data_IF_106305078574
#
_entry.id   IF_106305078574
#
_cell.length_a   1.000
_cell.length_b   1.000
_cell.length_c   1.000
_cell.angle_alpha   90.00
_cell.angle_beta   90.00
_cell.angle_gamma   90.00
#
_symmetry.space_group_name_H-M   'P 1'
#
loop_
_entity.id
_entity.type
_entity.pdbx_description
1 polymer ?
#
# COMPACT_ATOMS: atom_id res chain seq x y z
N UNK A 1 2.78 -8.44 -40.24
CA UNK A 1 3.63 -8.46 -39.88
C UNK A 1 3.79 -8.46 -38.30
N UNK A 2 3.96 -9.72 -37.51
CA UNK A 2 4.66 -9.80 -36.17
C UNK A 2 5.64 -9.02 -36.04
N UNK A 3 5.87 -8.36 -34.96
CA UNK A 3 7.46 -7.40 -34.43
C UNK A 3 8.16 -8.11 -33.58
N UNK A 4 6.82 -7.74 -33.11
CA UNK A 4 7.38 -8.51 -31.28
C UNK A 4 5.86 -9.22 -30.63
N UNK A 5 6.62 -10.16 -29.42
CA UNK A 5 5.51 -10.84 -28.69
C UNK A 5 6.01 -10.84 -27.72
N UNK A 6 4.87 -10.30 -26.54
CA UNK A 6 4.98 -10.22 -24.86
C UNK A 6 4.20 -11.34 -24.33
N UNK A 7 4.21 -11.91 -23.19
CA UNK A 7 3.47 -13.34 -23.21
C UNK A 7 3.51 -12.58 -21.33
N UNK A 8 2.39 -12.69 -20.60
CA UNK A 8 2.65 -12.21 -18.97
C UNK A 8 1.85 -13.94 -18.47
N UNK A 9 2.92 -14.97 -18.62
CA UNK A 9 2.24 -16.41 -17.56
C UNK A 9 2.08 -16.23 -16.67
N UNK A 10 2.88 -15.32 -15.78
CA UNK A 10 3.25 -15.72 -14.37
C UNK A 10 1.74 -14.73 -13.72
N UNK A 11 1.17 -14.41 -14.33
CA UNK A 11 -0.86 -14.14 -14.14
C UNK A 11 -1.93 -15.54 -13.87
N UNK A 12 -2.70 -15.24 -13.17
CA UNK A 12 -3.96 -16.22 -12.70
C UNK A 12 -4.51 -15.97 -14.59
N UNK A 13 -5.08 -17.31 -14.85
CA UNK A 13 -5.47 -16.96 -16.35
C UNK A 13 -6.64 -15.75 -17.04
N UNK A 14 -7.36 -15.64 -15.60
CA UNK A 14 -8.40 -14.59 -16.18
C UNK A 14 -8.28 -13.21 -16.54
N UNK A 15 -6.10 -13.01 -16.48
CA UNK A 15 -5.18 -11.46 -16.18
C UNK A 15 -4.61 -12.11 -17.58
N UNK A 16 -4.42 -12.85 -18.28
CA UNK A 16 -3.42 -13.08 -19.04
C UNK A 16 -4.01 -12.85 -20.50
N UNK A 17 -2.93 -11.56 -20.98
CA UNK A 17 -2.98 -11.07 -22.33
C UNK A 17 -1.81 -11.06 -23.34
N UNK A 18 -1.85 -11.27 -23.88
CA UNK A 18 -0.79 -11.43 -25.15
C UNK A 18 -0.51 -10.26 -25.74
N UNK A 19 0.31 -9.29 -25.57
CA UNK A 19 1.03 -8.13 -26.32
C UNK A 19 1.72 -8.56 -27.07
N UNK A 20 1.12 -7.90 -28.56
CA UNK A 20 1.94 -7.65 -29.82
C UNK A 20 2.13 -6.74 -30.92
N UNK A 21 3.34 -6.36 -30.92
CA UNK A 21 3.74 -5.13 -31.77
C UNK A 21 3.98 -5.61 -33.03
N UNK A 22 2.72 -5.18 -33.99
CA UNK A 22 2.63 -5.56 -35.46
C UNK A 22 2.59 -4.37 -36.21
N UNK A 23 3.03 -4.79 -37.40
CA UNK A 23 3.26 -3.66 -38.58
C UNK A 23 2.56 -3.78 -39.95
N UNK A 24 1.46 -2.89 -39.98
CA UNK A 24 0.27 -2.82 -41.11
C UNK A 24 0.14 -1.51 -42.01
N UNK A 25 0.62 -1.87 -43.05
CA UNK A 25 0.74 -0.83 -44.31
C UNK A 25 1.44 0.33 -43.83
N UNK A 26 2.75 -0.04 -43.28
CA UNK A 26 3.91 0.71 -42.72
C UNK A 26 4.04 1.22 -41.01
N UNK A 27 2.74 1.29 -40.45
CA UNK A 27 2.18 1.64 -38.91
C UNK A 27 2.28 1.04 -38.05
N UNK A 28 3.03 1.26 -37.01
CA UNK A 28 3.56 0.11 -35.96
C UNK A 28 2.04 -0.08 -34.86
N UNK A 29 1.31 -1.05 -34.49
CA UNK A 29 0.69 -0.91 -33.47
C UNK A 29 0.81 -1.70 -32.25
N UNK A 30 0.14 -1.43 -31.39
CA UNK A 30 0.05 -2.54 -30.36
C UNK A 30 -1.27 -3.28 -30.38
N UNK A 31 -1.21 -4.62 -30.49
CA UNK A 31 -2.54 -5.83 -30.63
C UNK A 31 -2.57 -6.53 -29.29
N UNK A 32 -3.69 -6.41 -28.44
CA UNK A 32 -3.63 -7.50 -27.29
C UNK A 32 -4.43 -8.50 -27.28
N UNK A 33 -4.25 -9.57 -26.88
CA UNK A 33 -5.43 -10.64 -26.96
C UNK A 33 -5.44 -11.59 -25.61
N UNK A 34 -6.54 -11.88 -25.93
CA UNK A 34 -6.48 -13.25 -24.03
C UNK A 34 -5.93 -14.04 -24.88
N UNK A 35 -5.22 -14.84 -24.03
CA UNK A 35 -4.32 -16.03 -23.77
C UNK A 35 -5.33 -17.06 -23.78
N UNK A 36 -5.85 -17.06 -22.89
CA UNK A 36 -7.22 -18.00 -22.71
C UNK A 36 -8.42 -17.45 -22.26
N UNK A 37 -9.43 -18.38 -22.63
CA UNK A 37 -11.28 -17.61 -23.12
C UNK A 37 -11.58 -16.93 -21.39
N UNK A 38 -10.64 -17.07 -20.41
CA UNK A 38 -11.18 -16.67 -19.06
C UNK A 38 -10.57 -15.81 -18.73
N UNK A 39 -9.59 -14.81 -20.02
CA UNK A 39 -8.97 -13.59 -19.85
C UNK A 39 -10.00 -12.27 -20.67
N UNK A 40 -10.89 -13.12 -21.66
CA UNK A 40 -11.55 -12.39 -22.78
C UNK A 40 -12.31 -11.27 -22.00
N UNK A 41 -12.92 -11.48 -20.42
CA UNK A 41 -13.26 -10.01 -19.78
C UNK A 41 -12.76 -9.18 -19.25
N UNK A 42 -11.34 -9.63 -18.85
CA UNK A 42 -9.96 -8.52 -18.78
C UNK A 42 -9.28 -7.94 -19.78
N UNK A 43 -9.60 -8.65 -21.07
CA UNK A 43 -9.10 -7.80 -22.35
C UNK A 43 -10.33 -6.54 -22.48
N UNK A 44 -11.55 -6.96 -22.77
CA UNK A 44 -12.87 -6.27 -23.26
C UNK A 44 -12.53 -5.02 -22.20
N UNK A 45 -12.07 -5.26 -20.86
CA UNK A 45 -12.44 -3.93 -19.96
C UNK A 45 -11.59 -3.21 -20.21
N UNK A 46 -10.80 -2.80 -21.10
CA UNK A 46 -9.81 -2.08 -21.46
C UNK A 46 -10.15 -0.73 -22.56
N UNK A 47 -11.79 -1.22 -22.57
CA UNK A 47 -12.47 -0.53 -23.54
C UNK A 47 -12.74 0.53 -22.72
N UNK A 48 -13.70 -0.37 -20.99
CA UNK A 48 -14.12 0.83 -19.90
C UNK A 48 -13.04 1.61 -19.66
N UNK A 49 -12.20 0.63 -19.21
CA UNK A 49 -10.73 1.06 -18.78
C UNK A 49 -10.56 2.77 -19.35
N UNK A 50 -10.78 2.92 -20.73
CA UNK A 50 -10.66 4.37 -21.26
C UNK A 50 -11.46 5.09 -21.54
N UNK A 51 -12.79 4.84 -21.09
CA UNK A 51 -13.77 5.87 -20.98
C UNK A 51 -13.71 6.06 -19.46
N UNK A 52 -13.27 4.97 -18.30
CA UNK A 52 -13.28 5.59 -16.88
C UNK A 52 -12.02 6.18 -16.71
N UNK A 53 -10.92 6.15 -17.51
CA UNK A 53 -10.25 7.13 -16.56
C UNK A 53 -9.79 8.16 -17.45
N UNK A 54 -10.66 8.41 -18.41
CA UNK A 54 -10.71 9.53 -19.68
C UNK A 54 -11.52 10.56 -18.58
N UNK A 55 -12.13 10.13 -17.26
CA UNK A 55 -13.01 11.01 -16.25
C UNK A 55 -12.38 11.65 -15.15
N UNK A 56 -10.60 10.60 -15.37
CA UNK A 56 -10.30 11.08 -13.89
C UNK A 56 -9.09 11.87 -14.22
N UNK A 57 -9.06 12.97 -15.12
CA UNK A 57 -8.88 14.58 -14.99
C UNK A 57 -7.34 14.62 -15.30
N UNK A 58 -6.62 13.25 -15.87
CA UNK A 58 -5.46 13.18 -16.68
C UNK A 58 -4.79 14.56 -17.15
N UNK A 59 -4.03 15.43 -16.97
CA UNK A 59 -3.04 16.27 -17.49
C UNK A 59 -2.86 16.16 -18.88
N UNK A 60 -2.44 14.75 -19.38
CA UNK A 60 -1.93 14.08 -20.42
C UNK A 60 -3.04 12.75 -21.64
N UNK A 61 -2.25 12.48 -22.23
CA UNK A 61 -3.18 11.99 -23.31
C UNK A 61 -3.60 10.42 -23.05
N UNK A 62 -4.54 9.60 -23.53
CA UNK A 62 -4.26 8.08 -23.21
C UNK A 62 -4.74 7.77 -24.71
N UNK A 63 -3.95 6.08 -25.14
CA UNK A 63 -4.18 5.90 -26.11
C UNK A 63 -5.27 5.33 -26.13
N UNK A 64 -6.11 5.45 -27.16
CA UNK A 64 -7.20 5.21 -27.98
C UNK A 64 -7.38 3.67 -28.30
N UNK A 65 -8.26 3.25 -27.45
CA UNK A 65 -8.78 1.65 -27.44
C UNK A 65 -9.16 1.41 -28.86
N UNK A 66 -8.56 0.40 -30.12
CA UNK A 66 -9.53 0.00 -31.28
C UNK A 66 -10.05 -1.59 -31.28
N UNK A 67 -11.37 -1.77 -30.96
CA UNK A 67 -11.71 -3.39 -30.95
C UNK A 67 -11.72 -3.68 -32.77
N UNK A 68 -10.87 -4.92 -32.67
CA UNK A 68 -11.34 -5.05 -33.97
C UNK A 68 -11.06 -6.83 -33.71
N UNK A 69 -12.42 -7.35 -33.98
CA UNK A 69 -12.56 -8.82 -34.18
C UNK A 69 -12.72 -9.39 -32.35
N UNK A 70 -11.78 -10.08 -32.11
CA UNK A 70 -11.12 -10.37 -30.75
C UNK A 70 -10.16 -9.98 -30.01
N UNK A 71 -9.34 -8.71 -30.55
CA UNK A 71 -7.99 -8.56 -30.39
C UNK A 71 -8.76 -6.63 -30.21
N UNK A 72 -7.72 -5.69 -29.39
CA UNK A 72 -7.81 -4.65 -28.86
C UNK A 72 -6.32 -3.89 -29.70
N UNK A 73 -6.29 -3.23 -30.17
CA UNK A 73 -5.62 -2.22 -31.09
C UNK A 73 -5.28 -0.87 -30.45
N UNK A 74 -3.88 -0.75 -29.86
CA UNK A 74 -3.87 0.92 -29.92
C UNK A 74 -2.67 1.33 -30.59
N UNK A 75 -2.87 2.34 -31.35
CA UNK A 75 -1.20 3.03 -31.90
C UNK A 75 -0.04 3.24 -31.00
N UNK A 76 0.81 2.43 -32.07
CA UNK A 76 2.00 2.55 -31.29
C UNK A 76 2.67 3.70 -30.78
N UNK A 77 3.00 4.10 -29.68
CA UNK A 77 3.14 5.50 -28.63
C UNK A 77 4.72 5.36 -29.97
N UNK A 78 4.63 6.90 -29.80
CA UNK A 78 5.99 7.70 -30.74
C UNK A 78 6.61 8.01 -29.27
N UNK A 79 7.93 8.60 -29.74
CA UNK A 79 8.82 9.02 -28.59
C UNK A 79 9.43 8.21 -27.65
N UNK A 80 9.74 8.70 -25.91
CA UNK A 80 10.68 7.81 -24.86
C UNK A 80 9.29 7.66 -23.86
N UNK A 81 9.69 6.68 -23.36
CA UNK A 81 8.85 6.58 -22.07
C UNK A 81 9.81 7.35 -21.08
N UNK A 82 9.26 7.85 -19.59
CA UNK A 82 9.93 8.60 -18.36
C UNK A 82 10.72 7.60 -17.71
N UNK A 83 10.29 6.30 -18.05
CA UNK A 83 11.42 5.46 -17.69
C UNK A 83 12.53 5.23 -18.20
N UNK A 84 12.52 4.99 -19.51
CA UNK A 84 13.99 5.29 -20.60
C UNK A 84 14.56 6.38 -20.62
N UNK A 85 13.88 7.62 -20.40
CA UNK A 85 14.94 8.31 -19.60
C UNK A 85 15.66 8.64 -18.26
N UNK A 86 14.56 8.15 -17.28
CA UNK A 86 15.33 7.56 -16.42
C UNK A 86 16.31 7.02 -16.38
N UNK A 87 16.00 5.95 -16.97
CA UNK A 87 17.32 5.22 -17.20
C UNK A 87 19.06 5.81 -18.04
N UNK A 88 18.24 6.69 -18.72
CA UNK A 88 19.68 7.49 -19.05
C UNK A 88 20.04 8.12 -18.10
N UNK A 89 19.77 8.62 -17.46
CA UNK A 89 20.11 9.48 -16.57
C UNK A 89 20.97 8.39 -15.39
N UNK A 90 20.77 7.15 -14.76
CA UNK A 90 21.23 6.60 -14.36
C UNK A 90 22.32 5.93 -14.98
N UNK A 91 22.60 5.69 -16.29
CA UNK A 91 23.79 5.24 -16.91
C UNK A 91 24.93 6.54 -17.02
N UNK A 92 24.16 7.81 -17.00
CA UNK A 92 24.96 8.97 -16.57
C UNK A 92 25.85 8.82 -15.25
N UNK A 93 25.74 7.85 -14.15
CA UNK A 93 25.72 8.27 -12.95
C UNK A 93 25.36 9.65 -12.12
N UNK A 94 24.58 10.42 -12.76
CA UNK A 94 23.84 11.96 -12.44
C UNK A 94 22.84 11.95 -11.69
N UNK A 95 23.22 11.90 -9.89
CA UNK A 95 22.12 12.09 -9.15
C UNK A 95 21.01 13.17 -9.40
N UNK A 96 21.75 14.14 -9.73
CA UNK A 96 20.41 15.53 -10.10
C UNK A 96 19.32 15.38 -10.92
N UNK A 97 20.38 14.77 -12.40
CA UNK A 97 19.31 14.24 -13.53
C UNK A 97 18.40 13.48 -13.35
N UNK A 98 18.99 12.26 -12.93
CA UNK A 98 17.96 11.26 -12.06
C UNK A 98 16.09 11.70 -11.59
N UNK A 99 16.75 12.55 -9.60
CA UNK A 99 16.24 13.06 -9.12
C UNK A 99 15.07 14.15 -10.13
N UNK A 100 15.49 14.97 -11.27
CA UNK A 100 14.26 15.52 -12.20
C UNK A 100 13.43 14.70 -12.72
N UNK A 101 13.99 13.88 -13.22
CA UNK A 101 12.94 12.81 -13.59
C UNK A 101 11.88 12.07 -12.50
N UNK A 102 12.61 11.78 -11.62
CA UNK A 102 10.78 11.37 -9.86
C UNK A 102 10.32 13.10 -10.16
N UNK A 103 10.80 14.02 -10.07
CA UNK A 103 10.25 15.42 -10.05
C UNK A 103 9.04 15.79 -10.92
N UNK A 104 9.43 15.27 -12.36
CA UNK A 104 8.97 15.92 -13.83
C UNK A 104 7.46 14.62 -13.61
N UNK A 105 7.70 13.52 -13.05
CA UNK A 105 6.70 12.48 -12.89
C UNK A 105 5.67 13.42 -11.98
N UNK A 106 6.44 13.24 -10.34
CA UNK A 106 5.44 13.93 -9.47
C UNK A 106 4.75 15.06 -10.02
N UNK A 107 5.23 15.98 -10.37
CA UNK A 107 4.60 17.54 -10.88
C UNK A 107 3.35 16.95 -12.35
N UNK A 108 3.44 16.09 -12.80
CA UNK A 108 2.78 15.38 -13.96
C UNK A 108 1.10 14.80 -13.57
N UNK A 109 1.56 13.91 -11.76
CA UNK A 109 0.64 13.49 -11.29
C UNK A 109 -0.08 14.18 -10.49
N UNK A 110 0.43 15.17 -10.11
CA UNK A 110 0.23 16.55 -9.19
C UNK A 110 -0.98 16.95 -9.65
N UNK A 111 -1.31 17.14 -10.91
CA UNK A 111 -2.21 17.94 -11.63
C UNK A 111 -3.56 17.12 -11.22
N UNK A 112 -3.42 15.95 -11.31
CA UNK A 112 -4.50 15.23 -11.06
C UNK A 112 -5.58 15.50 -10.19
N UNK A 113 -6.73 15.63 -10.08
CA UNK A 113 -7.62 15.91 -9.15
C UNK A 113 -8.20 15.28 -7.80
N UNK A 114 -7.22 15.33 -6.60
CA UNK A 114 -7.64 14.47 -5.92
C UNK A 114 -8.79 14.86 -5.02
N UNK A 115 -9.28 14.21 -3.94
CA UNK A 115 -10.10 13.72 -2.64
C UNK A 115 -9.72 13.45 -1.60
N UNK A 116 -9.68 13.50 -0.32
CA UNK A 116 -9.65 13.36 0.92
C UNK A 116 -10.51 12.05 0.54
N UNK A 117 -10.26 10.99 1.17
CA UNK A 117 -11.61 9.64 1.58
C UNK A 117 -11.16 8.63 1.96
N UNK A 118 -11.59 7.68 2.57
CA UNK A 118 -11.33 6.14 3.17
C UNK A 118 -11.36 5.05 2.24
N UNK A 119 -10.42 4.24 2.58
CA UNK A 119 -10.17 2.99 1.26
C UNK A 119 -11.29 1.75 1.63
N UNK A 120 -12.55 2.00 0.70
CA UNK A 120 -13.69 0.96 1.18
C UNK A 120 -13.39 -0.38 0.83
N UNK A 121 -14.23 -1.44 0.63
CA UNK A 121 -14.29 -3.07 0.96
C UNK A 121 -13.86 -3.11 -0.95
N UNK A 122 -14.31 -2.46 -1.60
CA UNK A 122 -13.51 -2.72 -2.87
C UNK A 122 -12.08 -2.81 -3.25
N UNK A 123 -10.91 -1.66 -2.51
CA UNK A 123 -10.01 -1.83 -2.77
C UNK A 123 -9.73 -2.49 -1.47
N UNK A 124 -10.27 -3.19 -0.29
CA UNK A 124 -9.75 -4.26 0.45
C UNK A 124 -9.67 -5.15 -0.15
N UNK A 125 -10.45 -5.84 -1.22
CA UNK A 125 -10.92 -7.12 -1.99
C UNK A 125 -9.55 -7.18 -3.24
N UNK A 126 -8.77 -5.81 -3.18
CA UNK A 126 -7.63 -5.84 -4.28
C UNK A 126 -6.57 -6.17 -3.18
N UNK A 127 -6.14 -5.07 -1.92
CA UNK A 127 -5.15 -5.09 -2.00
C UNK A 127 -5.43 -5.34 -0.05
N UNK A 128 -6.21 -6.17 0.57
CA UNK A 128 -5.78 -5.78 1.82
C UNK A 128 -6.34 -5.22 2.71
N UNK A 129 -6.17 -5.71 3.98
CA UNK A 129 -6.74 -5.14 5.36
C UNK A 129 -6.00 -3.39 5.02
N UNK A 130 -6.77 -2.36 5.33
CA UNK A 130 -6.57 -1.29 5.48
C UNK A 130 -6.10 -0.20 6.76
N UNK A 131 -5.28 0.19 6.71
CA UNK A 131 -5.47 1.40 7.99
C UNK A 131 -6.77 2.58 8.17
N UNK A 132 -7.52 2.47 8.85
CA UNK A 132 -8.73 3.33 9.18
C UNK A 132 -8.13 4.62 9.20
N UNK A 133 -7.53 5.01 8.02
CA UNK A 133 -7.47 6.96 7.81
C UNK A 133 -7.94 7.49 6.21
N UNK A 134 -7.92 8.77 6.38
CA UNK A 134 -7.75 9.36 5.06
C UNK A 134 -6.68 9.51 4.07
N UNK A 135 -6.87 9.55 3.14
CA UNK A 135 -5.97 9.25 2.46
C UNK A 135 -6.33 10.49 0.70
N UNK A 136 -5.37 11.08 0.52
CA UNK A 136 -5.21 12.14 -0.35
C UNK A 136 -5.52 11.15 -1.68
N UNK A 137 -6.84 10.55 -2.44
CA UNK A 137 -7.33 10.13 -3.35
C UNK A 137 -7.61 10.06 -4.94
N UNK A 138 -6.81 9.29 -5.75
CA UNK A 138 -7.91 9.82 -7.04
C UNK A 138 -9.35 9.19 -7.28
N UNK A 139 -10.34 9.57 -7.57
CA UNK A 139 -11.53 8.98 -7.26
C UNK A 139 -11.75 7.87 -8.58
N UNK A 140 -10.75 7.81 -9.45
CA UNK A 140 -10.58 6.69 -10.50
C UNK A 140 -9.57 6.08 -10.10
N UNK A 141 -8.74 4.90 -9.86
CA UNK A 141 -7.75 4.82 -9.47
C UNK A 141 -7.54 3.83 -10.72
N UNK A 142 -5.92 4.03 -10.86
CA UNK A 142 -5.16 3.71 -11.48
C UNK A 142 -3.63 3.28 -11.31
N UNK A 143 -3.50 1.88 -10.83
CA UNK A 143 -2.00 1.40 -10.88
C UNK A 143 -0.92 1.22 -11.49
N UNK A 144 -1.50 1.77 -12.88
CA UNK A 144 -0.19 1.83 -14.39
C UNK A 144 -0.18 2.84 -14.80
N UNK A 145 0.18 3.83 -13.69
CA UNK A 145 0.19 5.43 -13.86
C UNK A 145 2.04 5.14 -13.79
N UNK A 146 2.96 4.21 -14.00
CA UNK A 146 4.06 4.07 -14.36
C UNK A 146 4.93 4.61 -14.79
N UNK A 147 6.01 5.09 -14.82
CA UNK A 147 7.01 5.88 -15.72
C UNK A 147 7.19 5.10 -16.95
N UNK A 148 6.90 3.37 -16.96
CA UNK A 148 7.32 2.29 -17.90
C UNK A 148 5.96 2.70 -19.11
N UNK A 149 4.76 2.91 -18.93
CA UNK A 149 3.73 3.49 -19.60
C UNK A 149 3.04 5.03 -19.85
N UNK A 150 3.99 5.55 -19.36
CA UNK A 150 4.28 7.05 -19.41
C UNK A 150 4.77 7.57 -21.08
N UNK A 151 4.95 7.74 -21.57
CA UNK A 151 5.28 8.51 -22.97
C UNK A 151 5.52 9.92 -23.16
N UNK A 152 7.04 10.22 -23.76
CA UNK A 152 6.81 11.81 -24.26
C UNK A 152 7.35 11.66 -25.34
N UNK A 153 6.45 12.83 -26.18
CA UNK A 153 7.09 12.93 -27.54
C UNK A 153 6.66 14.87 -27.62
N UNK A 154 7.66 15.51 -28.42
CA UNK A 154 7.73 16.72 -28.79
C UNK A 154 7.20 17.44 -27.03
N UNK A 155 7.30 17.20 -26.10
CA UNK A 155 6.12 17.94 -24.85
C UNK A 155 5.20 17.61 -24.72
N UNK A 156 4.35 16.85 -25.73
CA UNK A 156 3.26 15.59 -24.88
C UNK A 156 3.21 14.67 -24.33
N UNK A 157 2.62 14.51 -23.25
CA UNK A 157 2.27 12.50 -22.60
C UNK A 157 1.56 12.02 -22.89
N UNK A 158 1.70 10.71 -23.31
CA UNK A 158 0.78 9.77 -23.30
C UNK A 158 0.55 8.61 -22.73
N UNK A 159 0.07 8.55 -22.37
CA UNK A 159 -0.27 6.60 -21.33
C UNK A 159 -0.56 5.82 -22.16
N UNK A 160 0.32 4.61 -22.12
CA UNK A 160 -0.49 3.21 -22.64
C UNK A 160 -0.62 2.55 -21.61
N UNK A 161 -1.30 1.38 -21.79
CA UNK A 161 -1.06 0.17 -20.82
C UNK A 161 -1.62 0.60 -19.80
N UNK A 162 -3.12 0.66 -19.51
CA UNK A 162 -4.18 0.79 -18.30
C UNK A 162 -4.73 -0.53 -18.18
N UNK A 163 -4.65 -1.65 -17.72
CA UNK A 163 -5.09 -2.55 -17.73
C UNK A 163 -5.96 -2.91 -16.50
N UNK A 164 -5.15 -2.18 -15.27
CA UNK A 164 -5.72 -2.10 -13.91
C UNK A 164 -5.91 -0.50 -13.68
N UNK A 165 -7.56 -0.03 -14.31
CA UNK A 165 -8.25 0.57 -13.52
C UNK A 165 -9.33 0.42 -13.32
N UNK A 166 -9.57 0.98 -11.77
CA UNK A 166 -10.72 0.72 -10.88
C UNK A 166 -11.57 2.18 -11.10
N UNK A 167 -12.57 1.25 -10.73
CA UNK A 167 -14.11 2.16 -9.82
C UNK A 167 -14.33 2.26 -8.65
N UNK A 168 -12.91 2.21 -7.85
CA UNK A 168 -12.81 3.09 -6.54
C UNK A 168 -11.80 3.67 -6.42
N UNK A 169 -11.43 4.43 -4.85
CA UNK A 169 -10.66 5.17 -4.60
C UNK A 169 -9.40 4.63 -4.31
N UNK A 170 -8.27 5.81 -4.82
CA UNK A 170 -6.80 4.90 -4.67
C UNK A 170 -5.79 6.07 -4.30
N UNK A 171 -5.48 5.83 -3.13
CA UNK A 171 -4.31 6.31 -2.46
C UNK A 171 -3.15 7.09 -3.58
N UNK A 172 -2.99 8.25 -3.89
CA UNK A 172 -1.76 8.75 -4.49
C UNK A 172 -0.69 8.67 -4.44
N UNK A 173 -0.23 8.37 -2.93
CA UNK A 173 1.02 7.90 -2.69
C UNK A 173 1.13 6.47 -2.89
N UNK A 174 0.48 5.91 -3.00
CA UNK A 174 0.85 4.54 -3.56
C UNK A 174 0.85 4.65 -4.73
N UNK A 175 0.09 5.27 -5.19
CA UNK A 175 0.48 4.88 -7.17
C UNK A 175 2.50 5.69 -7.28
N UNK A 176 2.94 6.79 -6.74
CA UNK A 176 4.24 6.76 -5.98
C UNK A 176 4.89 5.57 -6.09
N UNK A 177 4.28 5.24 -4.67
CA UNK A 177 5.36 4.13 -4.20
C UNK A 177 5.58 2.76 -5.14
N UNK A 178 4.44 2.70 -5.81
CA UNK A 178 4.34 1.59 -7.21
C UNK A 178 5.66 1.69 -8.43
N UNK A 179 5.68 2.88 -8.56
CA UNK A 179 6.74 4.06 -9.84
C UNK A 179 8.14 3.62 -9.17
N UNK A 180 8.23 4.07 -7.73
CA UNK A 180 9.65 3.89 -7.20
C UNK A 180 9.85 2.42 -7.03
N UNK A 181 9.15 1.95 -6.52
CA UNK A 181 9.55 0.50 -6.32
C UNK A 181 9.96 -0.69 -7.59
N UNK A 182 9.16 -0.14 -8.66
CA UNK A 182 9.28 -0.44 -10.26
C UNK A 182 10.54 -0.18 -10.74
N UNK A 183 10.89 1.04 -10.25
CA UNK A 183 12.21 1.45 -10.97
C UNK A 183 13.06 1.09 -10.47
N UNK A 184 13.30 1.08 -9.05
CA UNK A 184 14.88 0.62 -8.06
C UNK A 184 14.20 -0.88 -8.67
N UNK A 185 13.66 -1.41 -8.48
CA UNK A 185 13.64 -3.38 -8.66
C UNK A 185 14.23 -3.45 -10.18
N UNK A 186 13.84 -2.41 -11.43
CA UNK A 186 14.08 -2.64 -12.30
C UNK A 186 15.69 -1.62 -12.63
N UNK A 187 16.25 -1.19 -11.71
CA UNK A 187 17.25 -0.70 -12.24
C UNK A 187 18.37 -1.10 -11.00
N UNK A 188 18.33 -1.62 -10.31
CA UNK A 188 18.86 -2.64 -9.13
C UNK A 188 20.23 -2.69 -9.36
N UNK A 189 20.46 -4.00 -10.81
CA UNK A 189 21.95 -3.90 -11.21
C UNK A 189 23.01 -3.16 -11.99
N UNK A 190 21.71 -1.64 -11.67
CA UNK A 190 22.45 -0.34 -12.06
C UNK A 190 23.22 0.48 -11.11
N UNK A 191 22.81 0.06 -9.75
CA UNK A 191 23.55 0.93 -8.78
C UNK A 191 22.31 1.71 -8.77
N UNK A 192 20.61 2.06 -8.77
CA UNK A 192 20.10 3.40 -8.76
C UNK A 192 20.38 3.75 -7.09
N UNK A 193 20.14 2.92 -6.34
CA UNK A 193 19.99 2.82 -4.99
C UNK A 193 21.54 3.72 -4.63
N UNK A 194 22.17 3.31 -5.14
CA UNK A 194 24.21 4.41 -4.73
C UNK A 194 23.43 5.87 -5.40
N UNK A 195 23.40 5.65 -6.62
CA UNK A 195 23.37 7.18 -7.25
C UNK A 195 22.05 8.21 -6.63
N UNK A 196 20.50 7.48 -6.40
CA UNK A 196 19.72 8.41 -5.56
C UNK A 196 19.30 6.92 -4.48
N UNK A 197 19.19 7.15 -3.56
CA UNK A 197 19.01 6.21 -2.50
C UNK A 197 17.18 6.56 -2.15
N UNK A 198 16.74 4.92 -2.14
CA UNK A 198 15.51 5.02 -2.29
C UNK A 198 14.47 5.95 -1.23
N UNK A 199 15.15 5.97 0.11
CA UNK A 199 14.49 7.00 0.95
C UNK A 199 14.48 8.43 0.97
N UNK A 200 15.54 8.94 -0.26
CA UNK A 200 16.08 10.10 -0.72
C UNK A 200 14.34 10.55 -1.58
N UNK A 201 14.12 9.60 -2.21
CA UNK A 201 13.29 9.62 -3.13
C UNK A 201 11.69 9.14 -2.75
N UNK A 202 11.37 8.55 -1.96
CA UNK A 202 10.49 8.46 -1.31
C UNK A 202 9.82 9.49 -0.19
N UNK A 203 10.87 10.38 0.03
CA UNK A 203 10.77 11.67 0.84
C UNK A 203 10.86 12.98 -0.04
N UNK A 204 10.73 12.69 -1.49
CA UNK A 204 10.58 13.54 -2.59
C UNK A 204 8.62 13.60 -2.69
N UNK A 205 8.14 12.29 -2.44
CA UNK A 205 7.08 11.81 -2.70
C UNK A 205 6.28 12.34 -1.38
N UNK A 206 6.51 12.57 -0.44
CA UNK A 206 5.86 12.98 1.08
C UNK A 206 5.74 11.48 1.61
N UNK A 207 6.51 10.34 1.30
CA UNK A 207 5.88 9.28 1.81
C UNK A 207 6.65 8.81 2.95
N UNK A 208 6.09 8.31 4.02
CA UNK A 208 6.98 8.06 5.39
C UNK A 208 7.11 6.42 5.65
N UNK A 209 7.51 5.88 6.62
CA UNK A 209 8.05 4.75 6.66
C UNK A 209 6.90 3.92 6.91
N UNK A 210 5.90 4.45 7.69
CA UNK A 210 4.31 3.96 8.03
C UNK A 210 3.81 3.48 6.42
N UNK A 211 3.67 4.35 6.39
CA UNK A 211 2.92 4.65 4.68
C UNK A 211 3.83 3.52 3.54
N UNK A 212 5.17 3.43 3.32
CA UNK A 212 6.01 2.71 2.85
C UNK A 212 5.39 1.49 3.11
N UNK A 213 5.58 1.08 4.47
CA UNK A 213 5.29 -0.11 4.90
C UNK A 213 3.83 -0.89 4.46
N UNK A 214 3.07 -0.49 4.76
CA UNK A 214 1.21 -0.66 3.86
C UNK A 214 1.32 -0.41 3.36
N UNK A 215 1.81 0.56 1.97
CA UNK A 215 1.63 0.30 0.39
C UNK A 215 2.84 -1.28 0.09
N UNK A 216 3.71 -1.40 0.27
CA UNK A 216 4.35 -2.63 0.65
C UNK A 216 3.58 -3.96 0.58
N UNK A 217 2.60 -4.29 1.47
CA UNK A 217 1.49 -4.87 1.96
C UNK A 217 0.27 -5.14 0.90
N UNK A 218 0.18 -3.65 0.49
CA UNK A 218 -0.90 -3.29 -0.79
C UNK A 218 -0.56 -4.25 -1.94
N UNK A 219 0.36 -3.88 -2.35
CA UNK A 219 1.22 -4.19 -3.45
C UNK A 219 1.22 -6.15 -3.26
N UNK A 220 1.87 -6.54 -2.31
CA UNK A 220 1.82 -8.29 -2.41
C UNK A 220 0.41 -8.58 -2.07
N UNK A 221 -0.16 -8.01 -1.43
CA UNK A 221 -1.67 -8.76 -1.90
C UNK A 221 -2.01 -8.36 -3.37
N UNK A 222 -2.08 -7.46 -3.64
CA UNK A 222 -2.26 -7.52 -5.01
C UNK A 222 -1.61 -8.43 -6.15
N UNK A 223 -0.32 -8.59 -6.18
CA UNK A 223 0.53 -9.50 -6.38
C UNK A 223 -0.21 -10.71 -6.18
N UNK A 224 -0.30 -11.09 -5.11
CA UNK A 224 -1.07 -12.49 -4.91
C UNK A 224 -2.17 -12.67 -5.59
N UNK A 225 -2.77 -11.52 -5.43
CA UNK A 225 -5.03 -11.56 -6.38
C UNK A 225 -4.31 -11.82 -7.54
N UNK A 226 -3.34 -11.25 -8.25
CA UNK A 226 -3.25 -11.52 -9.89
C UNK A 226 -2.67 -12.22 -11.04
N UNK A 227 -1.41 -12.68 -9.69
CA UNK A 227 0.02 -13.95 -10.07
C UNK A 227 -0.48 -14.94 -9.68
N UNK A 228 0.16 -16.12 -10.44
CA UNK A 228 0.16 -17.74 -10.41
C UNK A 228 -0.02 -17.65 -8.35
N UNK A 229 -0.14 -18.80 -7.93
CA UNK A 229 0.28 -19.23 -6.98
C UNK A 229 1.95 -19.73 -6.94
N UNK A 230 2.33 -20.59 -7.93
CA UNK A 230 3.64 -20.99 -8.39
C UNK A 230 4.40 -20.08 -8.50
N UNK A 231 4.20 -18.48 -8.68
CA UNK A 231 5.00 -17.40 -9.20
C UNK A 231 5.23 -16.86 -7.49
N UNK A 232 4.57 -16.86 -7.02
CA UNK A 232 4.40 -16.00 -5.70
C UNK A 232 5.53 -16.49 -4.71
N UNK A 233 6.26 -15.74 -3.88
CA UNK A 233 6.92 -15.93 -2.74
C UNK A 233 5.95 -15.64 -1.35
N UNK A 234 6.28 -16.24 -0.29
CA UNK A 234 6.04 -15.88 0.62
C UNK A 234 6.12 -13.96 1.19
N UNK A 235 5.59 -14.13 2.30
CA UNK A 235 5.34 -11.91 2.55
C UNK A 235 7.36 -11.74 2.75
N UNK A 236 7.61 -12.54 3.91
CA UNK A 236 8.84 -12.66 4.58
C UNK A 236 10.16 -12.44 3.71
N UNK A 237 9.47 -13.33 1.92
CA UNK A 237 10.95 -13.38 1.21
C UNK A 237 10.60 -12.27 0.06
N UNK A 238 9.62 -11.55 0.37
CA UNK A 238 9.18 -10.54 -0.52
C UNK A 238 9.68 -9.28 0.01
N UNK A 239 9.65 -9.16 1.41
CA UNK A 239 9.91 -7.71 2.02
C UNK A 239 11.97 -8.39 1.95
N UNK A 240 12.45 -9.13 2.16
CA UNK A 240 13.69 -9.34 2.00
C UNK A 240 14.44 -9.18 0.50
N UNK A 241 13.38 -8.97 -0.57
CA UNK A 241 13.51 -8.59 -1.72
C UNK A 241 13.79 -7.24 -1.90
N UNK A 242 13.11 -6.22 -0.86
CA UNK A 242 12.82 -5.35 -0.59
C UNK A 242 13.96 -4.53 0.35
N UNK A 243 14.27 -5.24 1.27
CA UNK A 243 14.95 -4.50 2.41
C UNK A 243 17.03 -4.32 1.79
N UNK A 244 16.84 -5.35 0.30
CA UNK A 244 18.31 -5.49 -0.49
C UNK A 244 18.33 -4.09 -1.14
N UNK A 245 17.46 -3.50 -1.62
CA UNK A 245 17.00 -1.99 -2.90
C UNK A 245 17.51 -1.47 -1.42
N UNK A 246 17.24 -0.62 -0.11
CA UNK A 246 17.23 0.13 0.68
C UNK A 246 16.41 0.58 1.08
N UNK A 247 15.34 0.17 1.30
CA UNK A 247 13.86 0.22 2.10
C UNK A 247 14.16 -0.16 3.26
N UNK A 248 15.31 -1.19 3.91
CA UNK A 248 15.93 -1.65 4.76
C UNK A 248 15.48 -0.63 6.02
N UNK A 249 15.79 0.75 5.77
CA UNK A 249 15.59 1.71 7.04
C UNK A 249 14.34 1.68 7.62
N UNK A 250 13.26 1.08 7.24
CA UNK A 250 12.19 1.18 7.87
C UNK A 250 11.73 0.25 8.42
N UNK A 251 11.66 -0.45 9.73
CA UNK A 251 11.86 -1.55 10.33
C UNK A 251 12.11 -1.30 11.81
N UNK A 252 13.23 -1.75 12.04
CA UNK A 252 13.91 -2.25 13.09
C UNK A 252 13.46 -1.07 14.65
N UNK A 253 13.20 0.00 14.56
CA UNK A 253 12.42 0.78 15.40
C UNK A 253 11.28 0.95 15.79
N UNK A 254 10.23 1.07 14.66
CA UNK A 254 8.69 0.59 14.98
C UNK A 254 8.38 -0.76 15.38
N UNK A 255 8.74 -1.81 14.71
CA UNK A 255 8.40 -3.02 14.92
C UNK A 255 8.93 -3.37 16.29
N UNK A 256 10.22 -3.12 16.88
CA UNK A 256 10.58 -3.09 18.69
C UNK A 256 9.19 -2.26 19.41
N UNK A 257 8.90 -1.25 18.54
CA UNK A 257 8.00 -0.27 19.35
C UNK A 257 6.68 -0.68 19.83
N UNK A 258 6.18 -1.59 18.23
CA UNK A 258 4.61 -2.15 18.28
C UNK A 258 5.17 -3.35 19.00
N UNK A 259 6.05 -3.79 18.88
CA UNK A 259 5.87 -5.18 19.94
C UNK A 259 5.86 -4.95 21.52
N UNK A 260 6.87 -4.44 21.80
CA UNK A 260 6.78 -3.25 23.17
C UNK A 260 5.46 -3.04 23.48
N UNK A 261 4.93 -2.16 22.69
CA UNK A 261 3.52 -1.40 22.75
C UNK A 261 1.99 -2.42 23.20
N UNK A 262 2.41 -3.54 22.62
CA UNK A 262 1.39 -4.74 22.50
C UNK A 262 1.47 -5.32 23.69
N UNK A 263 2.92 -5.70 24.19
CA UNK A 263 3.33 -6.66 25.33
C UNK A 263 2.85 -5.53 26.28
N UNK A 264 3.21 -3.95 26.21
CA UNK A 264 2.64 -3.01 27.41
C UNK A 264 0.83 -3.47 27.91
N UNK A 265 0.44 -3.46 26.29
CA UNK A 265 -1.22 -3.61 26.73
C UNK A 265 -1.30 -4.81 27.22
N UNK A 266 -1.19 -5.83 27.00
CA UNK A 266 -1.31 -6.77 27.74
C UNK A 266 -1.43 -7.57 29.07
N UNK A 267 -0.28 -6.36 29.23
CA UNK A 267 0.68 -6.46 30.63
C UNK A 267 -0.18 -5.26 32.02
N UNK A 268 -1.10 -4.52 30.98
CA UNK A 268 -1.80 -3.89 31.62
C UNK A 268 -3.27 -4.44 31.60
N UNK A 269 -3.98 -4.80 30.85
CA UNK A 269 -5.15 -6.10 30.47
C UNK A 269 -5.00 -6.71 32.00
N UNK A 270 -3.80 -7.57 32.49
CA UNK A 270 -3.99 -8.52 33.58
C UNK A 270 -3.70 -7.64 34.22
N UNK A 271 -3.13 -6.28 34.61
CA UNK A 271 -2.97 -5.95 35.94
C UNK A 271 -4.64 -4.97 36.10
N UNK A 272 -5.16 -4.73 35.34
CA UNK A 272 -6.68 -4.26 35.45
C UNK A 272 -7.79 -5.01 35.80
N UNK A 273 -7.43 -6.51 35.78
CA UNK A 273 -7.95 -7.98 36.08
C UNK A 273 -7.88 -8.11 37.28
N UNK A 274 -6.58 -8.11 37.98
CA UNK A 274 -5.88 -8.04 39.38
C UNK A 274 -6.59 -7.10 40.14
N UNK A 275 -6.42 -6.20 39.88
CA UNK A 275 -7.30 -4.24 40.34
C UNK A 275 -9.10 -4.84 41.01
N UNK A 276 -9.37 -5.54 39.70
CA UNK A 276 -10.31 -5.58 40.00
C UNK A 276 -11.18 -7.00 41.24
N UNK A 277 -10.05 -7.94 40.80
CA UNK A 277 -10.40 -9.12 41.97
C UNK A 277 -10.09 -8.55 43.24
N UNK A 278 -9.06 -7.54 43.44
CA UNK A 278 -8.32 -7.48 44.83
C UNK A 278 -9.72 -6.24 45.16
N UNK A 279 -9.93 -5.24 44.57
CA UNK A 279 -10.96 -4.85 44.65
C UNK A 279 -12.08 -5.23 45.10
N UNK A 280 -12.95 -5.97 44.43
CA UNK A 280 -13.92 -7.13 45.58
C UNK A 280 -13.49 -7.69 46.59
N UNK A 281 -12.67 -8.41 46.23
CA UNK A 281 -12.39 -8.60 47.91
C UNK A 281 -12.44 -7.88 48.88
N UNK A 282 -11.53 -6.70 48.82
CA UNK A 282 -11.52 -5.86 49.69
C UNK A 282 -12.80 -5.31 50.25
N UNK A 283 -13.76 -5.07 49.05
CA UNK A 283 -15.19 -4.27 49.07
C UNK A 283 -15.84 -5.93 49.92
N UNK A 284 -15.61 -7.26 49.62
CA UNK A 284 -16.34 -8.61 50.45
C UNK A 284 -16.08 -8.56 52.08
N UNK A 285 -14.51 -8.05 52.24
CA UNK A 285 -13.80 -7.95 53.61
C UNK A 285 -14.48 -6.97 54.21
N UNK A 286 -14.60 -5.44 53.98
CA UNK A 286 -15.25 -4.77 54.27
C UNK A 286 -16.86 -4.46 54.71
N UNK A 287 -17.53 -5.53 53.74
CA UNK A 287 -18.94 -5.85 54.40
C UNK A 287 -18.93 -6.58 55.49
N UNK A 288 -18.04 -7.79 55.54
CA UNK A 288 -17.18 -8.70 56.33
C UNK A 288 -17.23 -7.66 58.10
N UNK A 289 -16.45 -6.91 57.97
CA UNK A 289 -15.95 -5.98 59.21
C UNK A 289 -17.57 -5.47 59.35
N UNK A 290 -17.91 -4.45 58.57
CA UNK A 290 -19.30 -3.77 58.82
C UNK A 290 -20.28 -4.44 59.79
N UNK A 291 -20.57 -5.79 59.16
CA UNK A 291 -21.64 -6.75 59.74
C UNK A 291 -21.21 -7.28 61.54
N UNK A 292 -19.92 -7.38 61.35
CA UNK A 292 -19.33 -7.61 62.45
C UNK A 292 -19.24 -6.73 63.57
N UNK A 293 -18.42 -5.22 62.93
CA UNK A 293 -18.99 -4.17 64.05
C UNK A 293 -20.49 -3.90 64.54
N UNK A 294 -21.63 -4.72 63.78
CA UNK A 294 -22.85 -4.00 64.09
C UNK A 294 -23.63 -6.02 64.73
N UNK A 295 -22.52 -6.27 65.58
CA UNK A 295 -22.84 -7.13 66.16
C UNK A 295 -23.19 -6.63 67.34
N UNK A 296 -24.35 -7.33 68.42
CA UNK A 296 -23.95 -7.17 69.91
C UNK A 296 -22.58 -7.17 70.52
N UNK A 297 -22.12 -8.53 70.26
CA UNK A 297 -20.81 -8.56 71.27
C UNK A 297 -19.70 -7.73 70.48
N UNK A 298 -19.60 -7.30 69.70
CA UNK A 298 -18.67 -6.67 69.12
C UNK A 298 -18.87 -4.78 69.87
N UNK A 299 -20.06 -4.99 69.61
CA UNK A 299 -20.64 -3.32 70.65
C UNK A 299 -20.13 -3.46 72.27
N UNK A 300 -20.43 -4.89 72.86
CA UNK A 300 -20.00 -4.76 74.39
C UNK A 300 -18.41 -4.86 74.58
N UNK A 301 -17.59 -5.69 73.86
CA UNK A 301 -16.40 -5.78 73.51
C UNK A 301 -15.69 -4.28 73.32
N UNK A 302 -16.54 -3.37 72.66
CA UNK A 302 -15.90 -1.92 72.53
C UNK A 302 -16.54 -1.34 73.81
N UNK A 303 -17.64 -1.54 74.26
CA UNK A 303 -18.01 -1.05 75.70
C UNK A 303 -16.87 -1.60 76.76
N UNK A 304 -16.43 -2.98 77.19
CA UNK A 304 -15.53 -3.40 78.01
C UNK A 304 -13.92 -2.07 77.33
N UNK A 305 -13.35 -2.60 76.26
CA UNK A 305 -12.18 -1.60 76.09
C UNK A 305 -12.46 -0.13 76.42
N UNK A 306 -13.52 0.52 76.00
CA UNK A 306 -13.50 2.05 76.64
C UNK A 306 -13.57 1.81 78.24
N UNK A 307 -14.23 1.21 79.10
CA UNK A 307 -14.57 1.11 79.96
C UNK A 307 -12.88 0.67 80.59
N UNK A 308 -11.66 -0.57 80.35
CA UNK A 308 -10.30 -0.49 80.46
C UNK A 308 -9.78 1.33 80.29
N UNK A 309 -10.07 1.82 79.35
CA UNK A 309 -9.37 2.84 78.98
C UNK A 309 -9.32 4.01 80.23
N UNK A 310 -10.94 3.91 80.39
CA UNK A 310 -11.21 4.73 81.55
C UNK A 310 -10.98 4.69 82.69
N UNK A 311 -11.09 3.30 83.31
CA UNK A 311 -10.41 3.11 84.56
C UNK A 311 -8.78 2.93 85.04
N UNK A 312 -8.29 2.27 84.01
CA UNK A 312 -6.99 2.48 83.95
C UNK A 312 -5.71 2.86 82.72
N UNK A 313 -6.01 4.04 83.23
CA UNK A 313 -5.48 5.32 82.46
C UNK A 313 -4.14 4.66 82.51
N UNK A 314 -3.12 4.51 81.38
CA UNK A 314 -2.02 4.57 80.46
C UNK A 314 -1.20 3.20 81.15
N UNK A 315 -0.41 2.34 80.21
CA UNK A 315 -0.39 3.10 78.59
C UNK A 315 -0.38 2.49 77.43
#
# INVERSE_FOLDING_TARGET
MVVYVKYNQGRKAQYRIVTSIIKENGLLYSRKEAELPEGEVFLESLISNYELLGRAGLSFALAKPSKKEKSIYFEFADGQSLDSLLFKEIQNSDKDSVRKIFQLYKELMDKIPLKEDYLDDKFMNYFGEVVRKKYECMQIGCIDLIMDNIFINNGKYQLIDYEWVFNFTLPMKFVYFRTILNSYNKYDDYNIGKILPINETLRLFEINDSDAKNFLKYEYNFQTKVSKEECMINYEEYLEKYKKIGLSSFGDKYDLITEELDKVKRDNEKKEGEINKLSFEVSARNNEITFMKNTKIWRLRMAIVKMKKTFFGAD
#
